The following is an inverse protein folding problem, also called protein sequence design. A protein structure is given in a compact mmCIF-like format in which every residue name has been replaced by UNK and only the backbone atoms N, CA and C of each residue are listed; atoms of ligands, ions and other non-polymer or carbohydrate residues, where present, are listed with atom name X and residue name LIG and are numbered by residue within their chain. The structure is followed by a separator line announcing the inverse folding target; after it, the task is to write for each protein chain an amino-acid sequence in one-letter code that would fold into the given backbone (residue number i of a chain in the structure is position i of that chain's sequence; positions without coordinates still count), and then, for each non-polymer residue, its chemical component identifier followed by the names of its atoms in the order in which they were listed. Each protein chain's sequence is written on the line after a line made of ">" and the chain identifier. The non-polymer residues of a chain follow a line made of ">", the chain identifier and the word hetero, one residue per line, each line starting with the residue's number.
data_IF_715707152884
#
_entry.id   IF_715707152884
#
_cell.length_a   1.000
_cell.length_b   1.000
_cell.length_c   1.000
_cell.angle_alpha   90.00
_cell.angle_beta   90.00
_cell.angle_gamma   90.00
#
_symmetry.space_group_name_H-M   'P 1'
#
loop_
_entity.id
_entity.type
_entity.pdbx_description
1 polymer ?
#
# COMPACT_ATOMS: atom_id res chain seq x y z
N UNK A 1 -20.86 -16.35 -8.50
CA UNK A 1 -19.81 -14.93 -8.39
C UNK A 1 -18.52 -15.32 -7.76
N UNK A 2 -17.83 -14.28 -9.09
CA UNK A 2 -16.62 -14.61 -8.51
C UNK A 2 -15.67 -13.53 -7.57
N UNK A 3 -15.69 -13.63 -6.36
CA UNK A 3 -14.90 -12.52 -5.16
C UNK A 3 -13.14 -12.45 -6.02
N UNK A 4 -13.29 -10.81 -5.88
CA UNK A 4 -12.12 -10.14 -6.19
C UNK A 4 -11.69 -9.71 -5.57
N UNK A 5 -10.57 -8.99 -4.96
CA UNK A 5 -9.56 -8.32 -3.74
C UNK A 5 -8.18 -8.12 -4.48
N UNK A 6 -8.08 -6.39 -4.50
CA UNK A 6 -6.88 -5.85 -4.78
C UNK A 6 -6.12 -5.48 -3.87
N UNK A 7 -4.46 -5.60 -4.23
CA UNK A 7 -3.64 -6.19 -3.28
C UNK A 7 -2.29 -4.92 -3.52
N UNK A 8 -1.92 -4.31 -2.38
CA UNK A 8 -0.84 -3.72 -2.74
C UNK A 8 0.62 -4.80 -3.03
N UNK A 9 1.46 -4.45 -4.14
CA UNK A 9 2.56 -5.31 -4.80
C UNK A 9 3.30 -5.96 -4.16
N UNK A 10 3.71 -5.37 -2.53
CA UNK A 10 4.30 -6.40 -1.54
C UNK A 10 3.77 -7.19 -0.76
N UNK A 11 2.25 -7.40 -0.79
CA UNK A 11 1.32 -8.34 -0.19
C UNK A 11 1.69 -9.47 -1.35
N UNK A 12 1.84 -9.60 -2.69
CA UNK A 12 2.29 -10.78 -3.25
C UNK A 12 3.58 -11.04 -3.94
N UNK A 13 4.35 -9.99 -4.14
CA UNK A 13 5.56 -9.98 -4.07
C UNK A 13 6.44 -8.91 -3.32
N UNK A 14 7.14 -9.80 -2.12
CA UNK A 14 7.70 -9.31 -1.02
C UNK A 14 9.58 -8.98 -1.45
N UNK A 15 9.57 -9.07 -2.79
CA UNK A 15 10.68 -8.71 -3.35
C UNK A 15 11.07 -7.45 -4.24
N UNK A 16 9.86 -6.68 -3.95
CA UNK A 16 9.60 -5.33 -4.74
C UNK A 16 9.73 -4.67 -3.19
N UNK A 17 10.24 -4.58 -2.00
CA UNK A 17 10.12 -4.16 -0.51
C UNK A 17 11.10 -3.37 -0.91
N UNK A 18 11.89 -2.63 0.45
CA UNK A 18 12.80 -1.95 0.86
C UNK A 18 13.25 -2.71 1.14
N UNK A 19 14.55 -3.33 1.26
CA UNK A 19 15.41 -3.90 2.59
C UNK A 19 15.25 -3.32 3.48
N UNK A 20 14.38 -4.35 4.95
CA UNK A 20 14.64 -3.71 6.27
C UNK A 20 15.28 -4.85 7.19
N UNK A 21 15.73 -4.33 8.26
CA UNK A 21 16.55 -4.83 9.30
C UNK A 21 15.98 -4.99 10.66
N UNK A 22 14.26 -5.00 10.56
CA UNK A 22 14.11 -5.04 12.25
C UNK A 22 13.07 -6.80 11.99
N UNK A 23 13.90 -7.39 12.36
CA UNK A 23 13.75 -8.99 12.07
C UNK A 23 12.09 -9.41 12.62
N UNK A 24 11.74 -8.79 13.84
CA UNK A 24 10.79 -9.33 14.60
C UNK A 24 9.81 -8.82 13.50
N UNK A 25 9.78 -7.30 13.13
CA UNK A 25 8.69 -6.83 12.21
C UNK A 25 8.02 -7.11 10.93
N UNK A 26 9.31 -7.92 10.55
CA UNK A 26 9.53 -8.32 9.25
C UNK A 26 8.89 -9.87 9.35
N UNK A 27 8.98 -10.33 10.34
CA UNK A 27 8.57 -11.88 10.75
C UNK A 27 6.96 -11.38 10.69
N UNK A 28 6.21 -10.60 11.67
CA UNK A 28 5.16 -10.06 12.39
C UNK A 28 4.38 -9.85 11.26
N UNK A 29 4.87 -9.12 9.99
CA UNK A 29 4.46 -8.48 8.90
C UNK A 29 4.10 -9.82 7.60
N UNK A 30 4.76 -10.77 7.61
CA UNK A 30 5.14 -11.87 7.12
C UNK A 30 3.93 -13.15 7.18
N UNK A 31 4.17 -13.18 8.66
CA UNK A 31 3.09 -14.25 9.35
C UNK A 31 1.53 -14.04 9.09
N UNK A 32 1.20 -12.27 9.29
CA UNK A 32 0.51 -12.27 8.49
C UNK A 32 -0.33 -12.02 7.20
N UNK A 33 0.52 -11.42 6.35
CA UNK A 33 0.83 -11.60 5.02
C UNK A 33 0.35 -13.10 4.67
N UNK A 34 1.16 -14.35 4.83
CA UNK A 34 0.91 -15.81 4.51
C UNK A 34 -0.65 -15.99 5.33
N UNK A 35 -1.02 -15.66 6.15
CA UNK A 35 -2.10 -15.98 6.78
C UNK A 35 -3.71 -15.12 6.03
N UNK A 36 -3.16 -13.88 5.72
CA UNK A 36 -4.17 -13.20 4.32
C UNK A 36 -3.90 -14.05 3.46
N UNK A 37 -2.89 -14.49 2.92
CA UNK A 37 -3.30 -14.98 1.39
C UNK A 37 -3.43 -16.14 1.13
N UNK A 38 -2.91 -17.43 2.33
CA UNK A 38 -4.01 -18.88 2.57
C UNK A 38 -5.50 -18.67 2.87
N UNK A 39 -5.80 -17.68 3.44
CA UNK A 39 -7.18 -17.32 3.57
C UNK A 39 -7.66 -16.94 2.74
N UNK A 40 -7.25 -15.89 1.58
CA UNK A 40 -8.60 -15.48 0.69
C UNK A 40 -7.94 -16.81 -0.65
N UNK A 41 -6.71 -17.02 -0.98
CA UNK A 41 -6.74 -18.04 -1.62
C UNK A 41 -7.81 -19.50 -1.69
N UNK A 42 -7.92 -20.00 0.17
CA UNK A 42 -8.75 -21.24 0.26
C UNK A 42 -10.08 -21.09 0.21
N UNK A 43 -10.14 -19.35 0.07
CA UNK A 43 -12.11 -19.19 -0.24
C UNK A 43 -12.36 -18.57 -1.32
N UNK A 44 -11.48 -19.53 -2.74
CA UNK A 44 -11.46 -19.22 -4.06
C UNK A 44 -11.20 -17.49 -4.34
N UNK A 45 -11.11 -16.55 -3.63
CA UNK A 45 -10.99 -15.17 -4.17
C UNK A 45 -9.43 -14.81 -5.18
N UNK A 46 -9.95 -14.16 -5.82
CA UNK A 46 -9.20 -13.71 -7.31
C UNK A 46 -8.40 -12.46 -6.73
N UNK A 47 -7.21 -12.49 -7.00
CA UNK A 47 -6.23 -11.57 -6.18
C UNK A 47 -5.94 -10.73 -7.47
N UNK A 48 -5.58 -9.69 -7.26
CA UNK A 48 -5.10 -8.60 -8.09
C UNK A 48 -4.29 -7.87 -7.38
N UNK A 49 -2.73 -8.03 -7.92
CA UNK A 49 -1.68 -7.07 -8.06
C UNK A 49 -1.97 -5.21 -7.99
N UNK A 50 -1.56 -4.39 -7.51
CA UNK A 50 -1.45 -3.13 -7.18
C UNK A 50 0.13 -3.09 -8.10
N UNK A 51 -0.15 -1.97 -8.79
CA UNK A 51 1.62 -1.43 -9.20
C UNK A 51 2.41 -1.08 -8.00
N UNK A 52 3.69 -1.11 -7.82
CA UNK A 52 4.53 -0.45 -6.75
C UNK A 52 4.98 0.40 -7.13
N UNK A 53 4.81 2.36 -6.71
CA UNK A 53 5.08 3.16 -7.28
C UNK A 53 6.70 3.49 -6.75
N UNK A 54 6.80 2.33 -5.85
CA UNK A 54 8.90 2.77 -5.27
C UNK A 54 9.07 2.35 -6.02
N UNK A 55 9.59 0.94 -6.25
CA UNK A 55 9.66 -0.07 -7.05
C UNK A 55 10.00 0.57 -8.18
N UNK A 56 8.94 0.97 -9.13
CA UNK A 56 8.90 1.32 -10.61
C UNK A 56 9.50 2.69 -10.60
N UNK A 57 9.66 3.70 -9.51
CA UNK A 57 10.35 4.86 -9.81
C UNK A 57 11.93 4.64 -9.51
N UNK A 58 12.26 3.83 -8.58
CA UNK A 58 13.65 4.13 -7.63
C UNK A 58 14.85 2.62 -7.96
N UNK A 59 13.73 1.71 -8.30
CA UNK A 59 14.56 0.14 -8.45
C UNK A 59 14.75 -0.19 -6.74
N UNK A 60 15.85 -1.47 -6.59
CA UNK A 60 15.84 -2.40 -6.34
C UNK A 60 16.57 -1.57 -4.42
N UNK A 61 17.75 -0.85 -5.13
CA UNK A 61 18.65 -0.55 -4.41
C UNK A 61 18.39 1.01 -3.51
N UNK A 62 17.09 1.18 -3.73
CA UNK A 62 16.32 2.37 -2.94
C UNK A 62 16.83 2.07 -1.45
N UNK A 63 17.18 3.77 -0.94
CA UNK A 63 16.87 4.01 0.44
C UNK A 63 15.27 3.90 1.41
N UNK A 64 14.88 3.61 2.19
CA UNK A 64 13.60 3.66 3.16
C UNK A 64 13.50 5.11 3.03
N UNK A 65 12.37 5.68 2.42
CA UNK A 65 11.86 6.80 2.73
C UNK A 65 10.50 7.22 3.42
N UNK A 66 10.10 8.11 3.64
CA UNK A 66 8.78 8.49 4.70
C UNK A 66 8.04 9.29 3.59
N UNK A 67 6.57 9.13 3.98
CA UNK A 67 5.48 9.81 2.58
C UNK A 67 5.52 11.40 2.64
N UNK A 68 6.35 12.03 3.45
CA UNK A 68 6.52 13.77 3.09
C UNK A 68 7.37 13.86 2.45
N UNK A 69 8.56 12.96 1.99
CA UNK A 69 9.30 13.16 1.04
C UNK A 69 8.30 12.32 -0.68
N UNK A 70 7.27 12.05 -0.46
CA UNK A 70 6.64 11.10 -1.52
C UNK A 70 5.11 12.17 -2.03
N UNK A 71 5.19 13.34 -0.59
CA UNK A 71 4.46 14.29 -1.02
C UNK A 71 4.62 15.47 -2.15
N UNK A 72 4.90 15.09 -3.04
CA UNK A 72 5.66 15.72 -4.09
C UNK A 72 4.86 15.77 -5.48
N UNK A 73 4.66 16.85 -6.65
CA UNK A 73 4.01 16.48 -7.64
C UNK A 73 4.43 15.90 -8.52
N UNK A 74 5.90 15.37 -9.03
CA UNK A 74 6.33 13.93 -9.48
C UNK A 74 5.87 12.78 -9.27
N UNK A 75 5.79 12.50 -8.16
CA UNK A 75 5.52 11.03 -7.20
C UNK A 75 3.92 11.01 -7.44
N UNK A 76 3.20 12.30 -7.15
CA UNK A 76 1.73 12.09 -7.26
C UNK A 76 0.89 11.85 -8.53
N UNK A 77 1.69 12.21 -9.19
CA UNK A 77 1.62 12.49 -10.81
C UNK A 77 1.97 10.77 -11.54
N UNK A 78 2.82 10.37 -10.70
CA UNK A 78 3.61 8.68 -11.25
C UNK A 78 2.39 7.56 -10.36
N UNK A 79 1.99 7.79 -9.52
CA UNK A 79 0.69 7.60 -8.71
C UNK A 79 -0.25 6.87 -9.77
N UNK A 80 -0.77 8.88 -10.12
CA UNK A 80 -2.06 8.27 -10.75
C UNK A 80 -2.00 7.79 -12.21
N UNK A 81 -1.12 7.85 -12.88
CA UNK A 81 -0.87 7.61 -14.23
C UNK A 81 -0.73 5.81 -13.69
N UNK A 82 0.28 5.34 -12.80
CA UNK A 82 0.17 3.72 -12.76
C UNK A 82 -1.64 2.86 -12.23
N UNK A 83 -2.41 3.75 -11.37
CA UNK A 83 -3.19 3.58 -11.00
C UNK A 83 -4.46 3.45 -12.08
N UNK A 84 -4.38 4.44 -13.10
CA UNK A 84 -5.23 4.75 -13.86
C UNK A 84 -6.16 3.34 -14.72
N UNK A 85 -5.06 2.41 -15.13
CA UNK A 85 -5.23 1.25 -15.28
C UNK A 85 -6.12 0.30 -14.73
N UNK A 86 -5.77 0.73 -13.10
CA UNK A 86 -6.77 -0.61 -12.21
C UNK A 86 -7.92 0.54 -12.21
N UNK A 87 -7.88 1.85 -12.04
CA UNK A 87 -9.25 2.50 -11.76
C UNK A 87 -10.20 1.60 -13.16
N UNK A 88 -9.76 1.51 -14.19
CA UNK A 88 -11.05 1.17 -15.35
C UNK A 88 -11.21 -0.45 -15.30
N UNK A 89 -10.14 -1.01 -14.54
CA UNK A 89 -10.03 -2.58 -14.45
C UNK A 89 -11.46 -2.76 -13.30
N UNK A 90 -10.79 -1.77 -12.09
CA UNK A 90 -12.17 -1.81 -10.83
C UNK A 90 -13.76 -0.98 -11.37
N UNK A 91 -13.32 0.10 -12.33
CA UNK A 91 -14.65 -0.03 -13.09
C UNK A 91 -15.65 -1.51 -13.37
N UNK A 92 -14.64 -1.54 -14.46
CA UNK A 92 -15.38 -2.94 -15.33
C UNK A 92 -16.19 -4.16 -14.64
N UNK A 93 -15.00 -4.39 -13.22
CA UNK A 93 -15.92 -5.47 -12.51
C UNK A 93 -17.18 -5.35 -11.51
N UNK A 94 -17.40 -3.66 -11.33
CA UNK A 94 -18.06 -3.27 -10.41
C UNK A 94 -19.32 -3.06 -10.93
N UNK A 95 -19.30 -2.42 -12.82
CA UNK A 95 -20.33 -2.34 -13.66
C UNK A 95 -20.68 -4.50 -13.95
N UNK A 96 -20.45 -5.01 -13.80
CA UNK A 96 -21.04 -6.41 -13.67
C UNK A 96 -20.98 -7.65 -12.59
N UNK A 97 -21.46 -6.40 -11.24
CA UNK A 97 -21.98 -7.31 -10.58
C UNK A 97 -23.15 -8.27 -10.37
N UNK A 98 -23.37 -8.99 -11.43
CA UNK A 98 -24.10 -10.34 -11.72
C UNK A 98 -22.93 -11.49 -11.89
N UNK A 99 -21.68 -11.46 -12.38
CA UNK A 99 -20.24 -11.66 -12.36
C UNK A 99 -19.28 -11.97 -10.93
N UNK A 100 -19.37 -10.34 -10.91
CA UNK A 100 -18.32 -10.54 -9.73
C UNK A 100 -18.87 -9.80 -8.59
N UNK A 101 -17.55 -10.16 -7.15
CA UNK A 101 -18.20 -9.18 -6.27
C UNK A 101 -16.50 -8.35 -5.71
N UNK A 102 -16.19 -7.48 -5.35
CA UNK A 102 -15.36 -6.58 -5.39
C UNK A 102 -15.04 -6.93 -3.92
N UNK A 103 -14.51 -7.33 -3.35
CA UNK A 103 -14.07 -7.16 -1.72
C UNK A 103 -13.45 -5.76 -0.79
N UNK A 104 -12.85 -5.33 -2.37
CA UNK A 104 -11.81 -4.19 -1.87
C UNK A 104 -10.67 -4.53 -2.36
N UNK A 105 -9.69 -3.32 -1.43
CA UNK A 105 -8.95 -2.92 -1.71
C UNK A 105 -7.60 -3.28 -0.40
N UNK A 106 -6.39 -3.83 -0.53
CA UNK A 106 -5.53 -3.62 1.03
C UNK A 106 -4.58 -3.44 0.81
N UNK A 107 -4.06 -2.43 1.24
CA UNK A 107 -2.93 -1.65 1.46
C UNK A 107 -2.17 -2.28 2.38
N UNK A 108 -0.89 -1.57 3.00
CA UNK A 108 -0.21 -1.98 4.00
C UNK A 108 0.62 -0.90 4.71
N UNK A 109 0.28 -1.13 6.09
CA UNK A 109 0.30 0.10 6.99
C UNK A 109 1.46 0.50 7.47
N UNK A 110 1.78 1.55 7.84
CA UNK A 110 3.32 1.71 7.91
C UNK A 110 4.27 2.27 6.36
N UNK A 111 3.41 1.58 5.50
CA UNK A 111 4.43 2.11 4.22
C UNK A 111 4.55 3.70 3.79
N UNK A 112 5.38 4.39 3.20
CA UNK A 112 5.47 5.80 3.02
C UNK A 112 4.21 6.31 1.54
N UNK A 113 4.03 4.99 1.07
CA UNK A 113 3.28 4.87 -0.01
C UNK A 113 1.52 4.20 0.19
N UNK A 114 2.14 3.02 0.65
CA UNK A 114 0.61 2.39 0.37
C UNK A 114 0.11 1.98 2.14
N UNK A 115 0.48 2.79 2.79
CA UNK A 115 -0.28 2.95 3.99
C UNK A 115 -1.89 3.42 3.95
N UNK A 116 -3.07 3.02 4.79
CA UNK A 116 -4.18 3.32 4.69
C UNK A 116 -4.38 3.89 5.51
N UNK A 117 -4.15 3.69 6.87
CA UNK A 117 -4.18 4.69 8.18
C UNK A 117 -3.26 4.48 8.33
N UNK A 118 -2.21 4.36 9.02
CA UNK A 118 -1.05 4.96 9.26
C UNK A 118 0.46 4.60 7.68
N UNK A 119 1.00 6.02 7.85
CA UNK A 119 2.21 5.96 7.22
C UNK A 119 3.27 6.58 8.17
N UNK A 120 5.01 6.54 7.20
CA UNK A 120 5.72 7.13 8.10
C UNK A 120 6.23 8.27 7.79
N UNK A 121 5.93 9.49 8.62
CA UNK A 121 7.23 10.70 8.66
C UNK A 121 8.19 11.35 9.01
N UNK A 122 9.16 12.42 8.31
CA UNK A 122 10.16 12.17 8.92
C UNK A 122 11.08 13.15 8.17
N UNK A 123 11.67 14.02 8.96
CA UNK A 123 13.07 15.36 8.22
C UNK A 123 14.09 14.20 7.56
N UNK A 124 13.51 13.14 6.92
CA UNK A 124 14.68 12.56 6.33
C UNK A 124 14.54 13.06 4.38
N UNK A 125 16.28 13.93 4.74
CA UNK A 125 16.14 14.29 3.15
C UNK A 125 17.36 14.88 3.33
N UNK A 126 17.99 15.62 2.05
CA UNK A 126 19.13 15.97 1.84
C UNK A 126 20.38 14.90 2.01
N UNK A 127 21.58 15.58 1.56
CA UNK A 127 23.04 15.04 1.07
C UNK A 127 23.66 14.53 2.69
N UNK A 128 24.38 13.38 2.51
CA UNK A 128 24.81 12.70 3.24
C UNK A 128 26.26 13.49 3.96
N UNK A 129 26.92 14.16 2.58
CA UNK A 129 28.75 14.50 2.96
C UNK A 129 28.10 15.93 3.70
N UNK A 130 29.19 16.49 4.72
CA UNK A 130 29.13 17.22 5.64
C UNK A 130 27.88 17.30 6.68
N UNK A 131 27.00 16.00 6.73
CA UNK A 131 26.14 15.73 7.54
C UNK A 131 26.86 15.68 8.90
N UNK A 132 26.56 16.35 10.08
CA UNK A 132 26.62 15.97 11.43
C UNK A 132 25.58 15.79 12.31
N UNK A 133 24.23 15.96 11.72
CA UNK A 133 23.03 15.61 12.88
C UNK A 133 22.31 14.74 12.12
N UNK A 134 22.67 13.55 11.56
CA UNK A 134 22.47 12.45 10.32
C UNK A 134 21.40 11.52 11.75
N UNK A 135 21.73 11.49 13.07
CA UNK A 135 20.62 10.90 13.84
C UNK A 135 19.53 11.43 14.32
N UNK A 136 19.63 12.72 14.44
CA UNK A 136 18.92 13.20 14.50
C UNK A 136 17.79 13.55 13.71
N UNK A 137 17.72 13.92 12.20
CA UNK A 137 16.73 13.20 11.64
C UNK A 137 16.69 11.82 11.40
N UNK A 138 17.01 11.32 11.67
CA UNK A 138 16.33 9.55 11.81
C UNK A 138 15.72 9.54 13.19
N UNK A 139 15.88 10.44 13.69
CA UNK A 139 14.83 10.42 15.38
C UNK A 139 13.70 11.07 15.11
N UNK A 140 13.09 12.00 13.60
CA UNK A 140 12.11 12.14 13.75
C UNK A 140 11.40 11.24 12.65
N UNK A 141 11.47 10.34 12.76
CA UNK A 141 10.65 9.16 11.69
C UNK A 141 9.88 8.80 12.44
N UNK A 142 8.96 8.66 12.65
CA UNK A 142 7.65 7.98 13.09
C UNK A 142 6.43 7.96 12.82
N UNK A 143 5.67 6.89 12.77
CA UNK A 143 4.59 6.31 12.37
C UNK A 143 3.64 7.14 12.54
N UNK A 144 2.53 7.73 11.90
CA UNK A 144 1.23 8.86 12.02
C UNK A 144 -0.03 8.11 11.67
N UNK A 145 -1.12 8.91 12.05
CA UNK A 145 -2.28 8.54 11.28
C UNK A 145 -2.52 9.09 9.92
N UNK A 146 -2.40 8.68 9.20
CA UNK A 146 -2.87 9.22 7.62
C UNK A 146 -2.49 8.30 6.80
N UNK A 147 -2.64 8.05 5.66
CA UNK A 147 -2.75 7.73 4.37
C UNK A 147 -1.27 7.57 3.80
N UNK A 148 -0.27 6.92 3.24
CA UNK A 148 0.46 6.80 2.67
C UNK A 148 0.13 7.74 0.68
N UNK A 149 1.22 8.27 0.29
CA UNK A 149 0.88 9.44 -0.44
C UNK A 149 0.29 7.99 -2.01
N UNK A 150 0.47 7.11 -2.50
CA UNK A 150 -0.34 6.40 -3.18
C UNK A 150 -1.78 6.18 -2.94
N UNK A 151 -1.76 5.29 -1.79
CA UNK A 151 -3.13 5.53 -1.47
C UNK A 151 -4.29 6.68 -1.22
N UNK A 152 -3.54 7.97 -0.95
CA UNK A 152 -3.99 9.33 -1.03
C UNK A 152 -4.38 8.92 -2.45
N UNK A 153 -3.32 9.26 -3.42
CA UNK A 153 -3.78 9.38 -4.86
C UNK A 153 -5.05 8.07 -5.18
N UNK A 154 -4.76 7.02 -4.36
CA UNK A 154 -6.17 6.03 -4.96
C UNK A 154 -7.40 6.75 -4.58
N UNK A 155 -7.08 7.06 -3.14
CA UNK A 155 -8.82 7.25 -2.60
C UNK A 155 -9.30 8.69 -3.27
N UNK A 156 -8.44 9.42 -3.77
CA UNK A 156 -8.48 10.39 -4.48
C UNK A 156 -9.29 10.11 -6.36
N UNK A 157 -8.84 9.35 -6.60
CA UNK A 157 -9.66 8.69 -7.67
C UNK A 157 -10.63 7.87 -7.67
N UNK A 158 -10.77 7.24 -6.51
CA UNK A 158 -12.10 6.77 -6.40
C UNK A 158 -12.90 7.60 -6.15
N UNK A 159 -13.11 8.72 -5.47
CA UNK A 159 -13.91 9.88 -5.27
C UNK A 159 -14.31 10.83 -6.77
N UNK A 160 -12.95 10.70 -7.72
CA UNK A 160 -13.26 11.10 -8.85
C UNK A 160 -14.29 10.34 -9.76
N UNK A 161 -14.22 9.41 -9.51
CA UNK A 161 -15.08 8.12 -10.34
C UNK A 161 -16.48 7.74 -9.39
N UNK A 162 -17.08 8.22 -7.90
CA UNK A 162 -17.93 8.02 -7.88
C UNK A 162 -18.00 6.67 -7.42
N UNK A 163 -16.90 6.21 -7.06
CA UNK A 163 -16.50 4.93 -6.44
C UNK A 163 -16.39 4.25 -4.47
N UNK A 164 -15.96 5.72 -4.16
CA UNK A 164 -15.96 5.68 -2.52
C UNK A 164 -16.75 4.91 -2.01
N UNK A 165 -17.55 4.54 -1.87
CA UNK A 165 -18.83 4.41 -1.30
C UNK A 165 -19.05 2.69 -1.72
N UNK A 166 -18.35 2.51 -2.86
CA UNK A 166 -18.64 0.93 -3.56
C UNK A 166 -17.45 -0.09 -3.16
N UNK A 167 -15.93 0.83 -3.30
CA UNK A 167 -14.87 0.30 -2.70
C UNK A 167 -14.46 0.59 -1.31
N UNK A 168 -14.19 -1.19 -0.15
CA UNK A 168 -13.75 -0.81 0.81
C UNK A 168 -12.18 -0.64 0.73
N UNK A 169 -11.41 0.34 1.66
CA UNK A 169 -10.06 0.41 1.39
C UNK A 169 -9.66 -0.06 2.94
N UNK A 170 -8.87 -0.81 3.02
CA UNK A 170 -8.16 -1.56 4.38
C UNK A 170 -6.68 -1.92 4.66
N UNK A 171 -6.27 -2.33 5.19
CA UNK A 171 -4.51 -2.58 5.34
C UNK A 171 -4.39 -4.23 6.10
N UNK A 172 -2.71 -4.53 5.58
CA UNK A 172 -2.16 -5.66 5.95
C UNK A 172 -1.64 -4.89 6.98
N UNK A 173 -1.89 -4.77 8.81
CA UNK A 173 -0.86 -4.07 9.73
C UNK A 173 -0.89 -5.28 10.50
N UNK A 174 0.21 -5.53 11.33
CA UNK A 174 0.21 -7.24 12.19
C UNK A 174 -0.19 -6.37 13.71
N UNK A 175 0.00 -5.30 13.98
CA UNK A 175 -0.89 -4.92 14.75
C UNK A 175 -2.18 -4.59 15.43
N UNK A 176 -2.67 -4.75 14.12
CA UNK A 176 -4.25 -4.46 13.63
C UNK A 176 -4.95 -5.52 12.69
N UNK A 177 -4.39 -7.00 12.76
CA UNK A 177 -4.36 -8.14 12.39
C UNK A 177 -5.75 -8.03 10.67
N UNK A 178 -6.91 -7.93 11.99
CA UNK A 178 -8.26 -8.37 11.54
C UNK A 178 -8.72 -7.58 10.40
N UNK A 179 -8.11 -6.43 10.19
CA UNK A 179 -8.47 -5.23 9.25
C UNK A 179 -8.40 -5.84 8.03
N UNK A 180 -7.46 -6.87 7.55
CA UNK A 180 -7.18 -7.33 6.56
C UNK A 180 -8.00 -8.78 6.38
N UNK A 181 -8.21 -9.30 7.44
CA UNK A 181 -8.76 -10.75 7.47
C UNK A 181 -10.13 -11.12 7.34
N UNK A 182 -10.79 -9.88 8.23
CA UNK A 182 -12.14 -9.56 8.41
C UNK A 182 -12.73 -9.29 6.95
N UNK A 183 -11.88 -9.16 5.62
CA UNK A 183 -12.61 -8.66 4.53
C UNK A 183 -12.91 -9.79 3.96
N UNK A 184 -12.09 -10.50 4.23
CA UNK A 184 -12.40 -11.73 3.57
C UNK A 184 -13.48 -12.92 4.45
N UNK A 185 -14.21 -12.74 3.28
CA UNK A 185 -15.90 -13.67 3.79
C UNK A 185 -16.18 -14.48 2.66
#
# INVERSE_FOLDING_TARGET
>A
MKKIIFVSHCILNTASKVVLYNQEEIDAEENLRIKFLNKAISNGIQIIQLPCPEFTLYGAKRWGHVSNQFDNTFFRKHCRKILEPIIDQLKEYLENEDFFEVLGIVGVDGSPSCGVDYTCIGNWYGSFEGRTNLQDALNTCKLVKAPGIFIDELKKMLDENNLTDRVKVTSLFAPEENKCLDIIH
#
